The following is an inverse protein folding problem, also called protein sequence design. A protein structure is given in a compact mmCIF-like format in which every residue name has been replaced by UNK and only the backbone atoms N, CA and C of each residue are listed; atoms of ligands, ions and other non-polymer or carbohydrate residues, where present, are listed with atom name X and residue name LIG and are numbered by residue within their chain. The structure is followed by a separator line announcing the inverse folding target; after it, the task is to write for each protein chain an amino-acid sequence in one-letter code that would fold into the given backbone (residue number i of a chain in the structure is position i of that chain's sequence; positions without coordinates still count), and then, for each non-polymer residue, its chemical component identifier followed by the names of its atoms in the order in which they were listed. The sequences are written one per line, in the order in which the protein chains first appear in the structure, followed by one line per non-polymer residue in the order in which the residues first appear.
data_IF_396141054478
#
_entry.id   IF_396141054478
#
_cell.length_a   1.000
_cell.length_b   1.000
_cell.length_c   1.000
_cell.angle_alpha   90.00
_cell.angle_beta   90.00
_cell.angle_gamma   90.00
#
_symmetry.space_group_name_H-M   'P 1'
#
loop_
_entity.id
_entity.type
_entity.pdbx_description
1 polymer ?
#
# COMPACT_ATOMS: atom_id res chain seq x y z
N UNK A 1 -25.29 -1.66 -28.78
CA UNK A 1 -23.67 -2.70 -28.57
C UNK A 1 -23.50 -2.73 -26.70
N UNK A 2 -24.10 -3.68 -26.88
CA UNK A 2 -22.57 -3.61 -24.86
C UNK A 2 -21.18 -3.75 -25.07
N UNK A 3 -20.40 -2.69 -25.10
CA UNK A 3 -18.87 -2.75 -24.80
C UNK A 3 -18.82 -3.61 -24.00
N UNK A 4 -18.25 -4.87 -24.48
CA UNK A 4 -17.60 -5.97 -23.32
C UNK A 4 -16.56 -5.27 -22.66
N UNK A 5 -16.87 -4.80 -21.13
CA UNK A 5 -15.09 -4.32 -20.71
C UNK A 5 -14.18 -5.61 -20.88
N UNK A 6 -13.18 -4.89 -21.25
CA UNK A 6 -11.94 -5.59 -21.44
C UNK A 6 -11.15 -6.36 -19.70
N UNK A 7 -11.34 -7.29 -19.57
CA UNK A 7 -11.43 -8.30 -18.82
C UNK A 7 -9.56 -8.30 -18.57
N UNK A 8 -9.11 -8.55 -17.75
CA UNK A 8 -7.63 -8.49 -17.51
C UNK A 8 -7.31 -10.19 -17.14
N UNK A 9 -5.80 -10.58 -16.74
CA UNK A 9 -5.63 -11.65 -16.49
C UNK A 9 -6.53 -11.99 -15.28
N UNK A 10 -6.81 -13.01 -15.27
CA UNK A 10 -7.64 -13.72 -14.42
C UNK A 10 -9.11 -13.46 -14.20
N UNK A 11 -9.51 -12.66 -15.55
CA UNK A 11 -10.94 -12.62 -15.89
C UNK A 11 -10.96 -11.50 -14.66
N UNK A 12 -10.26 -10.72 -14.31
CA UNK A 12 -10.95 -9.47 -13.27
C UNK A 12 -11.08 -7.81 -14.22
N UNK A 13 -12.00 -7.04 -13.41
CA UNK A 13 -12.42 -6.56 -13.85
C UNK A 13 -12.00 -5.17 -13.84
N UNK A 14 -11.06 -5.22 -12.82
CA UNK A 14 -10.45 -4.52 -11.79
C UNK A 14 -8.83 -4.46 -11.42
N UNK A 15 -8.09 -4.13 -11.00
CA UNK A 15 -6.70 -4.61 -10.49
C UNK A 15 -6.54 -3.59 -9.13
N UNK A 16 -6.52 -4.54 -7.80
CA UNK A 16 -6.30 -3.92 -6.91
C UNK A 16 -4.77 -3.20 -6.70
N UNK A 17 -4.66 -1.83 -6.13
CA UNK A 17 -3.19 -1.77 -5.80
C UNK A 17 -1.84 -2.53 -4.73
N UNK A 18 -2.16 -2.95 -4.21
CA UNK A 18 -2.12 -4.19 -3.16
C UNK A 18 -1.51 -5.44 -4.04
N UNK A 19 -2.43 -5.61 -5.29
CA UNK A 19 -2.02 -6.99 -5.92
C UNK A 19 -1.01 -6.45 -7.03
N UNK A 20 -0.91 -5.32 -7.61
CA UNK A 20 -0.13 -4.94 -8.63
C UNK A 20 1.20 -4.33 -7.92
N UNK A 21 1.31 -3.85 -6.61
CA UNK A 21 2.34 -3.73 -6.11
C UNK A 21 3.29 -4.69 -5.65
N UNK A 22 2.48 -6.08 -5.60
CA UNK A 22 2.97 -7.47 -4.97
C UNK A 22 3.88 -7.89 -6.27
N UNK A 23 3.45 -7.71 -7.56
CA UNK A 23 4.22 -7.96 -8.47
C UNK A 23 5.97 -7.45 -8.26
N UNK A 24 5.81 -6.38 -7.24
CA UNK A 24 7.51 -5.91 -7.39
C UNK A 24 7.82 -7.07 -6.16
N UNK A 25 7.14 -7.48 -5.52
CA UNK A 25 7.87 -8.84 -4.77
C UNK A 25 8.08 -9.62 -5.83
N UNK A 26 6.96 -10.38 -6.43
CA UNK A 26 7.06 -11.42 -7.46
C UNK A 26 5.64 -11.88 -7.99
N UNK A 27 5.93 -11.59 -9.44
CA UNK A 27 4.70 -11.96 -10.16
C UNK A 27 4.13 -13.45 -10.16
N UNK A 28 4.91 -14.20 -9.75
CA UNK A 28 4.28 -15.57 -9.55
C UNK A 28 3.58 -15.75 -8.13
N UNK A 29 4.20 -15.11 -7.48
CA UNK A 29 3.07 -14.88 -6.27
C UNK A 29 2.00 -14.82 -6.38
N UNK A 30 1.62 -13.82 -7.45
CA UNK A 30 0.38 -13.15 -7.76
C UNK A 30 -0.55 -14.03 -8.02
N UNK A 31 0.14 -14.77 -9.17
CA UNK A 31 -0.37 -16.02 -10.26
C UNK A 31 -0.79 -17.05 -9.31
N UNK A 32 0.52 -17.42 -8.27
CA UNK A 32 0.15 -18.33 -7.29
C UNK A 32 -1.55 -18.35 -6.59
N UNK A 33 -1.71 -17.18 -6.26
CA UNK A 33 -2.72 -16.53 -5.31
C UNK A 33 -4.05 -16.41 -6.14
N UNK A 34 -3.79 -15.98 -7.32
CA UNK A 34 -5.04 -16.48 -8.34
C UNK A 34 -5.53 -18.05 -8.46
N UNK A 35 -4.81 -18.73 -8.61
CA UNK A 35 -4.36 -20.27 -9.46
C UNK A 35 -4.73 -21.15 -8.53
N UNK A 36 -4.55 -20.65 -7.17
CA UNK A 36 -3.92 -21.83 -5.61
C UNK A 36 -5.74 -21.18 -4.66
N UNK A 37 -5.58 -19.89 -4.79
CA UNK A 37 -6.30 -19.18 -3.80
C UNK A 37 -5.48 -18.90 -3.08
N UNK A 38 -5.98 -17.91 -1.87
CA UNK A 38 -5.11 -17.07 -0.85
C UNK A 38 -4.43 -17.89 0.15
N UNK A 39 -3.37 -18.45 0.63
CA UNK A 39 -2.50 -19.11 1.81
C UNK A 39 -2.63 -18.30 2.75
N UNK A 40 -3.55 -18.85 3.97
CA UNK A 40 -3.69 -18.06 5.24
C UNK A 40 -1.84 -18.15 5.94
N UNK A 41 -1.72 -17.27 6.54
CA UNK A 41 -0.16 -16.93 7.20
C UNK A 41 -0.55 -16.55 8.81
N UNK A 42 0.15 -16.96 9.65
CA UNK A 42 0.41 -15.94 10.91
C UNK A 42 0.85 -14.29 11.10
N UNK A 43 1.62 -14.49 9.81
CA UNK A 43 1.83 -12.92 9.41
C UNK A 43 1.19 -12.53 9.07
N UNK A 44 -0.13 -12.81 8.00
CA UNK A 44 -0.96 -11.99 7.01
C UNK A 44 -1.85 -11.74 8.75
N UNK A 45 -2.36 -12.58 9.28
CA UNK A 45 -3.32 -12.62 10.20
C UNK A 45 -2.93 -11.63 11.28
N UNK A 46 -1.67 -11.40 12.18
CA UNK A 46 -0.91 -10.57 13.24
C UNK A 46 -1.16 -9.09 11.81
N UNK A 47 -0.50 -9.28 10.76
CA UNK A 47 -0.36 -7.76 10.32
C UNK A 47 -1.47 -7.35 10.29
N UNK A 48 -2.83 -8.06 9.46
CA UNK A 48 -3.78 -7.82 9.61
C UNK A 48 -4.95 -6.50 10.75
N UNK A 49 -4.87 -7.28 11.73
CA UNK A 49 -5.82 -7.62 13.51
C UNK A 49 -4.64 -6.15 13.75
N UNK A 50 -3.05 -6.19 13.48
CA UNK A 50 -2.62 -5.05 14.25
C UNK A 50 -2.61 -3.82 13.31
N UNK A 51 -3.08 -4.07 12.00
CA UNK A 51 -3.38 -2.91 10.96
C UNK A 51 -4.24 -2.07 11.69
N UNK A 52 -5.46 -3.18 11.70
CA UNK A 52 -7.35 -2.34 12.27
C UNK A 52 -7.59 -1.87 13.84
N UNK A 53 -6.35 -2.08 14.44
CA UNK A 53 -6.35 -1.70 16.08
C UNK A 53 -4.95 -0.24 15.83
N UNK A 54 -4.32 -0.26 14.95
CA UNK A 54 -3.02 0.71 14.66
C UNK A 54 -3.74 1.63 13.70
N UNK A 55 -4.70 1.57 12.79
CA UNK A 55 -4.99 2.87 12.17
C UNK A 55 -6.71 2.49 12.02
N UNK A 56 -7.63 2.40 13.29
CA UNK A 56 -8.83 2.11 12.52
C UNK A 56 -9.40 3.29 11.53
N UNK A 57 -10.65 2.59 11.05
CA UNK A 57 -11.57 3.72 9.82
C UNK A 57 -12.97 2.79 10.66
N UNK A 58 -13.48 4.34 10.45
CA UNK A 58 -14.98 4.37 10.47
C UNK A 58 -15.68 4.91 9.31
N UNK A 59 -16.78 3.93 8.97
CA UNK A 59 -17.58 4.64 7.87
C UNK A 59 -18.56 5.88 7.82
N UNK A 60 -17.88 7.06 7.25
CA UNK A 60 -19.25 7.99 7.43
C UNK A 60 -19.91 8.15 5.69
N UNK A 61 -20.54 9.38 6.14
CA UNK A 61 -21.18 9.30 4.43
C UNK A 61 -20.48 10.52 3.73
N UNK A 62 -20.79 10.78 2.57
CA UNK A 62 -20.31 11.11 1.39
C UNK A 62 -19.93 12.53 1.72
N UNK A 63 -21.10 13.33 2.63
CA UNK A 63 -21.06 14.71 3.11
C UNK A 63 -19.88 14.81 4.17
N UNK A 64 -20.51 14.00 5.43
CA UNK A 64 -19.64 14.10 6.38
C UNK A 64 -18.00 13.98 6.12
N UNK A 65 -17.35 12.99 5.09
CA UNK A 65 -16.21 13.32 4.76
C UNK A 65 -15.88 14.45 3.56
N UNK A 66 -17.02 15.22 2.88
CA UNK A 66 -16.77 16.18 1.92
C UNK A 66 -16.23 17.56 3.33
N UNK A 67 -17.38 17.25 4.33
CA UNK A 67 -16.91 18.52 5.65
C UNK A 67 -15.83 18.36 6.17
N UNK A 68 -15.57 16.85 6.52
CA UNK A 68 -14.25 16.83 6.90
C UNK A 68 -13.05 17.24 6.10
N UNK A 69 -13.05 16.25 5.25
CA UNK A 69 -11.64 16.84 4.26
C UNK A 69 -11.53 18.09 4.01
N UNK A 70 -12.88 19.13 3.71
CA UNK A 70 -12.80 20.28 3.50
C UNK A 70 -12.59 21.06 3.90
N UNK A 71 -12.64 21.04 5.43
CA UNK A 71 -12.26 22.07 7.00
C UNK A 71 -10.83 22.41 7.09
N UNK A 72 -10.28 23.60 7.71
CA UNK A 72 -9.07 24.28 8.06
C UNK A 72 -8.60 23.26 8.89
N UNK A 73 -7.04 23.01 8.53
CA UNK A 73 -5.90 21.76 9.36
C UNK A 73 -5.97 20.36 9.32
N UNK A 74 -5.30 20.05 9.69
CA UNK A 74 -5.39 18.40 9.64
C UNK A 74 -6.41 17.78 10.02
N UNK A 75 -6.95 16.87 9.58
CA UNK A 75 -8.00 16.53 9.23
C UNK A 75 -7.88 14.51 8.70
N UNK A 76 -8.31 13.77 9.34
CA UNK A 76 -7.82 12.39 9.15
C UNK A 76 -9.50 11.55 8.14
N UNK A 77 -9.20 11.31 6.81
CA UNK A 77 -10.09 10.64 6.49
C UNK A 77 -10.13 10.08 5.20
N UNK A 78 -9.94 8.45 4.97
CA UNK A 78 -9.51 7.71 4.00
C UNK A 78 -11.14 7.31 3.38
N UNK A 79 -10.64 7.15 1.89
CA UNK A 79 -11.43 6.92 0.91
C UNK A 79 -10.73 5.88 -0.24
N UNK A 80 -11.97 5.00 -0.80
CA UNK A 80 -11.63 3.97 -1.57
C UNK A 80 -11.05 4.68 -2.94
N UNK A 81 -9.94 4.91 -3.59
CA UNK A 81 -9.39 5.27 -4.36
C UNK A 81 -9.72 4.36 -5.78
N UNK A 82 -9.62 5.22 -7.20
CA UNK A 82 -9.77 4.51 -8.30
C UNK A 82 -9.24 5.55 -9.36
N UNK A 83 -9.17 4.31 -10.71
CA UNK A 83 -8.33 5.57 -11.32
C UNK A 83 -7.74 4.51 -12.88
N UNK A 84 -8.09 5.20 -14.01
CA UNK A 84 -7.42 4.32 -14.99
C UNK A 84 -6.41 4.92 -15.65
N UNK A 85 -5.27 4.08 -15.67
CA UNK A 85 -3.53 4.41 -15.59
C UNK A 85 -2.84 3.27 -17.10
N UNK A 86 -2.60 3.52 -17.98
CA UNK A 86 -1.93 2.84 -18.67
C UNK A 86 -2.81 1.89 -19.50
N UNK A 87 -4.05 1.73 -19.47
CA UNK A 87 -5.71 1.20 -19.65
C UNK A 87 -5.65 0.35 -18.73
N UNK A 88 -5.20 -0.11 -17.44
CA UNK A 88 -5.87 -0.54 -15.93
C UNK A 88 -6.51 0.50 -15.65
N UNK A 89 -7.21 -0.47 -14.77
CA UNK A 89 -8.21 0.12 -13.92
C UNK A 89 -7.79 -0.47 -12.60
N UNK A 90 -7.32 0.95 -11.91
CA UNK A 90 -7.14 0.28 -10.58
C UNK A 90 -8.13 0.62 -9.65
N UNK A 91 -7.83 -0.04 -8.44
CA UNK A 91 -8.50 0.32 -7.03
C UNK A 91 -7.53 0.04 -6.34
N UNK A 92 -7.99 0.53 -4.69
CA UNK A 92 -7.35 0.27 -3.53
C UNK A 92 -7.59 1.67 -2.11
N UNK A 93 -7.19 1.08 -1.53
CA UNK A 93 -7.47 2.27 -0.06
C UNK A 93 -6.14 1.50 0.79
N UNK A 94 -5.38 3.15 0.89
CA UNK A 94 -4.94 3.50 1.89
C UNK A 94 -4.60 3.48 3.16
N UNK A 95 -4.29 3.11 4.23
CA UNK A 95 -4.41 3.05 4.99
C UNK A 95 -4.42 4.21 6.43
N UNK A 96 -4.33 5.20 5.79
CA UNK A 96 -4.75 6.31 6.42
C UNK A 96 -3.99 7.58 5.34
N UNK A 97 -4.70 8.70 6.04
CA UNK A 97 -4.51 10.26 5.33
C UNK A 97 -4.87 11.21 5.98
N UNK A 98 -3.70 12.45 6.22
CA UNK A 98 -4.35 13.92 6.31
C UNK A 98 -4.62 14.94 5.27
N UNK A 99 -5.74 15.84 5.72
CA UNK A 99 -6.44 16.20 4.63
C UNK A 99 -6.40 17.97 5.49
N UNK A 100 -6.54 19.19 4.65
CA UNK A 100 -6.75 20.05 4.75
C UNK A 100 -7.49 20.96 3.77
N UNK A 101 -8.20 21.49 3.84
CA UNK A 101 -8.92 22.74 2.77
C UNK A 101 -9.38 21.69 1.48
N UNK A 102 -9.58 20.69 1.59
CA UNK A 102 -10.02 19.59 0.75
C UNK A 102 -9.11 18.75 -0.33
N UNK A 103 -7.58 18.93 0.24
CA UNK A 103 -6.35 19.04 -0.35
C UNK A 103 -5.45 17.65 0.48
N UNK A 104 -4.95 16.77 -0.47
CA UNK A 104 -4.67 15.66 0.87
C UNK A 104 -3.20 15.98 0.99
N UNK A 105 -2.26 16.02 2.12
CA UNK A 105 -1.38 16.54 2.79
C UNK A 105 -0.46 15.23 2.84
N UNK A 106 -0.56 14.20 3.31
CA UNK A 106 -0.62 13.22 3.89
C UNK A 106 -1.11 11.71 3.31
N UNK A 107 -0.12 10.66 2.62
CA UNK A 107 -0.59 9.34 2.08
C UNK A 107 0.16 8.85 2.74
N UNK A 108 -0.22 7.72 4.44
CA UNK A 108 0.32 7.00 5.23
C UNK A 108 0.10 5.47 4.64
N UNK A 109 1.05 4.78 4.73
CA UNK A 109 0.87 3.09 4.33
C UNK A 109 1.87 2.48 5.54
N UNK A 110 0.83 1.56 6.27
CA UNK A 110 1.44 0.62 7.29
C UNK A 110 2.10 -0.46 7.00
N UNK A 111 3.17 -0.59 6.96
CA UNK A 111 3.84 -1.87 6.83
C UNK A 111 4.88 -2.88 8.39
N UNK A 112 3.54 -4.19 8.63
CA UNK A 112 4.47 -4.69 9.65
C UNK A 112 5.56 -5.70 9.64
N UNK A 113 6.90 -5.83 9.97
CA UNK A 113 7.50 -6.55 9.72
C UNK A 113 8.41 -7.44 10.93
N UNK A 114 8.75 -8.80 11.06
CA UNK A 114 9.14 -9.25 12.15
C UNK A 114 10.60 -9.26 11.87
N UNK A 115 11.19 -8.50 11.37
CA UNK A 115 12.74 -8.36 10.70
C UNK A 115 12.98 -6.92 10.94
N UNK A 116 14.51 -6.26 10.23
CA UNK A 116 13.97 -4.86 10.37
C UNK A 116 13.56 -4.19 9.53
N UNK A 117 12.63 -3.02 10.48
CA UNK A 117 12.15 -1.79 9.52
C UNK A 117 12.35 -1.12 8.68
N UNK A 118 14.04 -1.51 8.83
CA UNK A 118 14.90 0.03 8.02
C UNK A 118 15.01 0.02 6.48
N UNK A 119 14.96 -1.02 6.01
CA UNK A 119 14.97 -0.78 4.28
C UNK A 119 13.39 -0.98 3.97
N UNK A 120 13.31 0.10 3.25
CA UNK A 120 12.08 0.13 2.33
C UNK A 120 12.18 -0.66 1.22
N UNK A 121 11.14 -1.68 1.14
CA UNK A 121 11.23 -2.49 -0.02
C UNK A 121 10.36 -1.85 -1.24
N UNK A 122 10.49 -2.19 -2.58
CA UNK A 122 9.69 -1.75 -3.94
C UNK A 122 8.56 -1.72 -3.90
N UNK A 123 7.92 -3.15 -3.44
CA UNK A 123 6.75 -3.53 -3.91
C UNK A 123 5.89 -2.64 -2.62
N UNK A 124 6.15 -1.90 -1.30
CA UNK A 124 6.06 -1.00 -0.22
C UNK A 124 5.94 0.44 -0.93
N UNK A 125 6.85 0.50 -1.36
CA UNK A 125 7.33 2.56 -2.18
C UNK A 125 6.16 2.27 -3.01
N UNK A 126 6.11 1.36 -4.48
CA UNK A 126 5.34 1.78 -5.59
C UNK A 126 3.71 1.55 -5.09
N UNK A 127 3.46 0.98 -3.60
CA UNK A 127 1.90 1.02 -3.27
C UNK A 127 1.84 2.16 -3.14
N UNK A 128 2.29 2.73 -2.10
CA UNK A 128 2.19 4.37 -1.89
C UNK A 128 1.81 4.98 -3.20
N UNK A 129 3.00 5.27 -3.90
CA UNK A 129 3.00 5.95 -5.05
C UNK A 129 1.44 5.54 -5.39
N UNK A 130 1.44 4.09 -6.04
CA UNK A 130 -0.06 4.46 -7.15
C UNK A 130 -0.60 5.01 -6.08
N UNK A 131 -1.09 4.74 -4.82
CA UNK A 131 -2.13 5.32 -4.16
C UNK A 131 -2.12 7.03 -4.64
N UNK A 132 -0.77 7.49 -4.60
CA UNK A 132 -0.82 9.21 -4.72
C UNK A 132 -1.23 9.52 -5.68
N UNK A 133 -1.38 8.27 -7.55
CA UNK A 133 -1.61 8.48 -8.33
C UNK A 133 -2.91 8.74 -8.73
N UNK A 134 -3.96 7.70 -8.11
CA UNK A 134 -4.94 7.58 -8.03
C UNK A 134 -6.04 9.13 -7.29
N UNK A 135 -4.94 9.41 -6.27
CA UNK A 135 -5.89 10.76 -5.80
C UNK A 135 -5.75 11.65 -6.79
N UNK A 136 -4.97 11.93 -7.96
CA UNK A 136 -4.81 12.52 -9.26
C UNK A 136 -5.51 12.17 -10.05
N UNK A 137 -5.64 10.78 -10.25
CA UNK A 137 -6.74 10.32 -11.14
C UNK A 137 -8.14 11.02 -10.62
N UNK A 138 -8.12 11.13 -9.54
CA UNK A 138 -9.76 11.35 -8.87
C UNK A 138 -9.72 12.82 -9.22
N UNK A 139 -8.70 14.07 -9.74
CA UNK A 139 -9.12 14.83 -9.22
C UNK A 139 -8.51 16.19 -8.53
N UNK A 140 -7.82 15.28 -7.06
CA UNK A 140 -7.48 15.90 -6.13
C UNK A 140 -6.20 16.93 -6.18
N UNK A 141 -6.18 17.63 -6.03
CA UNK A 141 -4.68 18.79 -6.10
C UNK A 141 -3.59 18.18 -4.90
N UNK A 142 -2.71 17.30 -5.68
CA UNK A 142 -1.77 16.38 -4.98
C UNK A 142 -0.16 17.32 -4.66
N UNK A 143 -0.46 19.05 -5.37
CA UNK A 143 1.09 19.33 -5.65
C UNK A 143 1.29 19.44 -3.97
N UNK A 144 1.27 19.44 -2.86
CA UNK A 144 1.39 19.42 -1.69
C UNK A 144 1.40 17.72 -1.34
N UNK A 145 1.10 16.86 -1.71
CA UNK A 145 0.96 15.86 -1.39
C UNK A 145 2.64 15.02 -0.93
N UNK A 146 2.60 14.48 0.44
CA UNK A 146 3.58 13.89 0.24
C UNK A 146 3.25 12.15 1.00
N UNK A 147 3.80 10.94 0.53
CA UNK A 147 4.32 9.78 1.09
C UNK A 147 4.35 9.21 2.24
N UNK A 148 4.19 8.93 3.21
CA UNK A 148 4.48 8.06 4.13
C UNK A 148 4.68 6.42 3.98
N UNK A 149 5.72 5.84 3.86
CA UNK A 149 5.59 4.11 4.06
C UNK A 149 5.85 3.85 5.72
N UNK A 150 5.48 3.69 6.89
CA UNK A 150 5.69 3.45 8.15
C UNK A 150 5.68 1.94 7.96
N UNK A 151 6.89 1.42 8.27
CA UNK A 151 7.61 0.28 8.90
C UNK A 151 8.14 0.11 10.36
N UNK A 152 7.42 -1.12 10.85
CA UNK A 152 6.99 -1.55 12.12
C UNK A 152 7.29 -2.62 12.23
N UNK A 153 7.85 -3.12 13.47
CA UNK A 153 8.36 -4.38 14.04
C UNK A 153 7.20 -4.96 14.87
N UNK A 154 6.46 -6.30 14.50
CA UNK A 154 5.72 -6.77 15.28
C UNK A 154 6.24 -6.80 16.52
N UNK A 155 5.21 -6.66 17.74
CA UNK A 155 5.21 -6.58 19.23
C UNK A 155 6.08 -5.64 19.49
N UNK A 156 6.17 -4.43 18.77
CA UNK A 156 6.94 -3.19 19.32
C UNK A 156 5.94 -2.56 19.82
N UNK A 157 4.75 -2.50 20.35
CA UNK A 157 3.90 -1.38 20.73
C UNK A 157 3.26 -2.03 21.69
N UNK A 158 2.97 -1.31 23.08
CA UNK A 158 2.24 -2.05 23.79
C UNK A 158 0.54 -1.32 23.49
N UNK A 159 -0.20 -2.06 24.44
CA UNK A 159 -1.50 -1.97 24.51
C UNK A 159 -2.07 -0.11 24.57
N UNK A 160 -1.10 0.55 25.40
CA UNK A 160 -1.49 1.99 25.14
C UNK A 160 -0.67 2.69 24.48
N UNK A 161 0.30 2.66 24.04
CA UNK A 161 0.80 2.86 22.42
C UNK A 161 0.17 3.16 21.13
N UNK A 162 -0.71 1.58 20.94
CA UNK A 162 -1.28 1.22 19.81
C UNK A 162 -2.82 2.17 19.89
N UNK A 163 -3.04 2.52 20.80
CA UNK A 163 -4.70 3.35 20.90
C UNK A 163 -4.34 4.76 20.09
N UNK A 164 -3.22 5.63 20.57
CA UNK A 164 -2.93 6.96 20.02
C UNK A 164 -2.23 7.10 18.63
N UNK A 165 -1.78 5.55 18.22
CA UNK A 165 -0.68 5.68 16.99
C UNK A 165 -0.77 6.56 16.14
N UNK A 166 -2.09 6.06 15.39
CA UNK A 166 -2.61 7.08 14.35
C UNK A 166 -2.25 9.01 14.58
N UNK A 167 -2.63 9.20 15.30
CA UNK A 167 -2.50 10.48 15.91
C UNK A 167 -1.20 11.08 16.34
N UNK A 168 -0.22 10.29 17.02
CA UNK A 168 1.29 9.99 16.87
C UNK A 168 1.95 10.34 15.57
N UNK A 169 1.33 9.26 14.75
CA UNK A 169 2.15 9.49 13.78
C UNK A 169 2.04 10.91 12.46
N UNK A 170 0.52 10.83 12.72
CA UNK A 170 0.44 12.32 11.67
C UNK A 170 0.64 13.82 13.06
N UNK A 171 0.82 13.39 13.72
CA UNK A 171 1.27 14.94 14.42
C UNK A 171 2.76 14.58 14.04
N UNK A 172 3.86 13.57 14.44
CA UNK A 172 4.86 13.49 13.77
C UNK A 172 5.19 13.66 12.63
N UNK A 173 4.24 13.49 11.37
CA UNK A 173 4.56 13.84 10.05
C UNK A 173 4.29 15.58 9.83
N UNK A 174 2.77 16.03 10.36
CA UNK A 174 2.66 17.46 10.30
C UNK A 174 3.86 18.55 11.03
N UNK A 175 4.30 17.99 12.29
CA UNK A 175 5.24 18.67 12.68
C UNK A 175 6.49 18.75 12.64
N UNK A 176 6.87 17.99 11.55
CA UNK A 176 8.44 17.57 11.09
C UNK A 176 9.31 16.73 12.34
N UNK A 177 8.78 16.22 13.07
CA UNK A 177 9.23 16.04 14.40
C UNK A 177 9.68 13.75 14.00
N UNK A 178 9.72 13.49 12.83
CA UNK A 178 9.81 11.80 12.62
C UNK A 178 10.87 11.14 13.23
N UNK A 179 11.88 12.22 13.40
CA UNK A 179 13.07 11.47 13.83
C UNK A 179 13.15 11.39 15.16
N UNK A 180 12.17 12.53 16.03
CA UNK A 180 12.07 11.87 17.39
C UNK A 180 11.18 10.29 17.82
N UNK A 181 10.14 10.64 17.21
CA UNK A 181 9.08 9.58 16.70
C UNK A 181 9.86 8.32 16.73
N UNK A 182 10.55 7.92 16.23
CA UNK A 182 11.88 6.99 15.43
C UNK A 182 12.43 6.67 16.54
N UNK A 183 13.23 7.89 17.19
CA UNK A 183 14.29 7.49 18.29
C UNK A 183 13.50 6.95 19.36
N UNK A 184 12.32 7.23 19.62
CA UNK A 184 11.42 6.60 20.77
C UNK A 184 11.34 5.43 20.53
N UNK A 185 11.46 4.97 19.47
CA UNK A 185 11.18 3.38 19.26
C UNK A 185 12.58 2.73 18.99
N UNK A 186 13.33 3.50 19.44
CA UNK A 186 15.07 2.36 19.03
C UNK A 186 15.03 1.55 18.03
N UNK A 187 14.99 1.98 16.89
CA UNK A 187 15.15 0.69 16.16
C UNK A 187 14.12 0.11 15.40
N UNK A 188 13.24 -0.36 16.60
CA UNK A 188 11.87 -0.87 15.86
C UNK A 188 10.84 -0.33 14.77
N UNK A 189 11.07 0.99 14.57
CA UNK A 189 9.97 1.37 13.67
C UNK A 189 11.26 2.54 12.25
N UNK A 190 10.31 2.82 11.33
CA UNK A 190 11.39 3.53 10.29
C UNK A 190 9.95 3.73 9.41
N UNK A 191 9.83 5.09 9.46
CA UNK A 191 9.11 6.28 8.54
C UNK A 191 10.25 6.63 7.29
N UNK A 192 9.66 6.01 5.86
CA UNK A 192 10.12 6.36 4.99
C UNK A 192 9.45 7.51 4.41
N UNK A 193 9.78 8.74 4.12
CA UNK A 193 8.76 10.21 3.64
C UNK A 193 9.42 10.18 1.64
N UNK A 194 8.58 9.94 1.09
CA UNK A 194 8.55 10.32 -0.50
C UNK A 194 7.86 11.46 -1.00
N UNK A 195 8.05 11.76 -2.15
CA UNK A 195 7.71 12.70 -2.81
C UNK A 195 6.55 12.43 -3.52
N UNK A 196 5.48 12.94 -3.64
CA UNK A 196 4.41 12.48 -4.73
C UNK A 196 5.21 13.03 -6.35
N UNK A 197 5.16 11.71 -7.01
CA UNK A 197 6.04 11.64 -8.09
C UNK A 197 5.35 11.07 -9.23
N UNK A 198 4.48 12.16 -9.83
CA UNK A 198 3.35 10.98 -10.92
C UNK A 198 3.97 10.07 -11.88
N UNK A 199 4.91 11.02 -12.83
CA UNK A 199 5.65 10.46 -13.60
C UNK A 199 6.46 8.67 -13.11
N UNK A 200 6.79 8.68 -11.77
CA UNK A 200 7.76 7.32 -11.08
C UNK A 200 6.57 6.52 -10.68
N UNK A 201 5.01 7.03 -10.70
CA UNK A 201 4.07 6.07 -10.20
C UNK A 201 3.27 5.36 -11.51
N UNK A 202 3.27 6.30 -12.98
CA UNK A 202 2.74 5.93 -13.94
C UNK A 202 3.95 4.97 -14.74
N UNK A 203 5.18 5.05 -14.43
CA UNK A 203 6.17 4.00 -14.69
C UNK A 203 6.03 2.80 -14.37
N UNK A 204 5.88 2.89 -12.76
CA UNK A 204 5.26 1.62 -11.86
C UNK A 204 4.59 0.59 -12.61
N UNK A 205 3.39 1.59 -12.74
CA UNK A 205 2.08 0.94 -13.28
C UNK A 205 2.45 0.30 -14.84
N UNK A 206 3.14 1.21 -15.82
CA UNK A 206 3.53 0.18 -17.04
C UNK A 206 4.05 -0.52 -16.79
N UNK A 207 5.23 -0.67 -16.01
CA UNK A 207 6.34 -1.67 -15.83
C UNK A 207 5.87 -3.18 -15.48
N UNK A 208 4.93 -2.67 -14.97
CA UNK A 208 3.92 -4.12 -14.40
C UNK A 208 2.32 -4.82 -15.31
N UNK A 209 1.90 -3.97 -16.19
CA UNK A 209 0.72 -3.49 -17.23
C UNK A 209 0.54 -4.67 -17.69
N UNK A 210 1.67 -5.34 -18.60
CA UNK A 210 1.85 -6.03 -19.23
C UNK A 210 1.44 -7.69 -19.04
N UNK A 211 1.49 -7.65 -17.78
CA UNK A 211 0.78 -9.10 -17.10
C UNK A 211 -0.21 -8.79 -17.28
N UNK A 212 -0.98 -8.24 -16.36
CA UNK A 212 -2.37 -7.57 -16.43
C UNK A 212 -3.14 -8.33 -17.80
N UNK A 213 -2.73 -7.12 -18.60
CA UNK A 213 -3.09 -7.12 -20.40
C UNK A 213 -3.25 -8.40 -20.62
N UNK A 214 -2.13 -9.95 -20.11
CA UNK A 214 -1.95 -10.73 -20.85
C UNK A 214 -1.01 -10.63 -21.81
N UNK A 215 -0.38 -9.93 -22.44
CA UNK A 215 0.93 -8.98 -23.34
C UNK A 215 1.59 -10.02 -23.02
N UNK A 216 2.55 -10.21 -22.01
CA UNK A 216 3.03 -11.25 -21.47
C UNK A 216 2.96 -12.13 -20.17
N UNK A 217 3.64 -13.19 -20.16
CA UNK A 217 3.75 -14.10 -19.08
C UNK A 217 4.46 -13.69 -17.78
N UNK A 218 3.93 -14.18 -16.80
CA UNK A 218 4.60 -13.80 -15.04
C UNK A 218 6.28 -14.04 -15.33
N UNK A 219 6.53 -13.03 -14.43
CA UNK A 219 8.30 -12.99 -13.86
C UNK A 219 8.24 -13.60 -12.82
N UNK A 220 9.37 -14.32 -12.63
CA UNK A 220 9.79 -15.09 -10.99
C UNK A 220 10.80 -13.94 -10.52
N UNK A 221 10.98 -13.99 -8.94
CA UNK A 221 11.72 -13.35 -8.29
C UNK A 221 13.52 -14.35 -8.82
N UNK A 222 14.25 -13.36 -8.88
CA UNK A 222 15.81 -13.89 -8.52
C UNK A 222 16.28 -14.06 -6.87
N UNK A 223 15.82 -13.44 -6.58
CA UNK A 223 16.16 -13.91 -4.78
C UNK A 223 15.96 -15.68 -4.25
N UNK A 224 16.38 -15.98 -3.86
CA UNK A 224 16.33 -17.01 -2.81
C UNK A 224 15.87 -16.93 -1.80
N UNK A 225 15.99 -15.97 -1.30
CA UNK A 225 15.19 -15.55 0.18
C UNK A 225 13.83 -14.81 0.16
N UNK A 226 13.33 -13.94 -1.24
CA UNK A 226 12.35 -14.01 -1.32
C UNK A 226 11.50 -15.39 -1.32
N UNK A 227 12.18 -16.30 -2.55
CA UNK A 227 11.59 -17.57 -2.01
C UNK A 227 11.31 -18.56 -0.94
N UNK A 228 12.06 -18.37 -0.11
CA UNK A 228 11.89 -19.17 0.97
C UNK A 228 10.81 -18.40 2.19
N UNK A 229 10.99 -16.78 1.84
CA UNK A 229 9.65 -16.48 2.70
C UNK A 229 8.34 -16.49 1.74
N UNK A 230 8.23 -16.74 1.11
CA UNK A 230 6.89 -17.18 -0.21
C UNK A 230 5.52 -18.09 0.63
N UNK A 231 4.71 -17.91 0.77
CA UNK A 231 3.76 -18.85 0.77
C UNK A 231 3.60 -19.69 0.59
N UNK A 232 3.90 -19.41 -0.96
CA UNK A 232 3.40 -20.35 -2.41
C UNK A 232 5.22 -21.46 -2.31
N UNK A 233 6.05 -21.32 -1.74
CA UNK A 233 7.68 -21.85 -1.94
C UNK A 233 7.48 -23.44 -2.55
N UNK A 234 6.48 -23.71 -2.00
CA UNK A 234 6.30 -25.67 -1.80
C UNK A 234 5.64 -25.83 -3.44
N UNK A 235 5.17 -25.32 -3.95
CA UNK A 235 4.02 -25.29 -4.96
C UNK A 235 4.75 -24.33 -6.22
N UNK A 236 5.49 -23.48 -5.69
CA UNK A 236 5.39 -22.65 -6.78
C UNK A 236 6.73 -23.34 -7.95
N UNK A 237 6.22 -23.46 -9.23
CA UNK A 237 6.96 -24.00 -9.96
C UNK A 237 8.34 -23.22 -10.49
N UNK A 238 8.60 -21.88 -9.91
CA UNK A 238 9.55 -20.89 -10.51
C UNK A 238 10.33 -20.86 -9.06
N UNK A 239 10.09 -21.48 -7.75
CA UNK A 239 10.92 -21.52 -6.54
C UNK A 239 12.71 -21.57 -6.83
N UNK A 240 13.01 -20.91 -6.47
CA UNK A 240 14.55 -21.07 -6.23
C UNK A 240 14.75 -21.63 -4.77
N UNK A 241 14.27 -22.01 -4.02
CA UNK A 241 14.51 -22.22 -3.05
C UNK A 241 13.74 -23.78 -2.20
N UNK A 242 13.79 -24.14 -3.48
CA UNK A 242 13.53 -25.82 -3.49
C UNK A 242 14.96 -27.14 -3.13
N UNK A 243 14.81 -27.82 -2.49
CA UNK A 243 15.81 -28.67 -2.43
C UNK A 243 16.18 -29.18 -3.94
#
# INVERSE_FOLDING_TARGET
MHSVKPEFRHGTGVVGVAKLSAQFYCEYKVENEFVLGEVPTAAKDTGTELHDELMPTEEITPEDFARLVGAKGPNYAVLGLWGAVGGLRLVGMPDHMIWSEGRPLWLVELKTTKGDPIPLWNDQENQARIYGLLLDCMGFDCSKLRLAVVRLRSGALDDGEKRDWAAKVSGALMDGTVEELEEAHQGSMKIHILRHERDLAEAAVEAKRGYWTGEREPTSSRSIGKCRACEYNQVCVKSLAKP
#
